data_IF_227280819273
#
_entry.id   IF_227280819273
#
_cell.length_a   1.000
_cell.length_b   1.000
_cell.length_c   1.000
_cell.angle_alpha   90.00
_cell.angle_beta   90.00
_cell.angle_gamma   90.00
#
_symmetry.space_group_name_H-M   'P 1'
#
loop_
_entity.id
_entity.type
_entity.pdbx_description
1 polymer ?
#
# COMPACT_ATOMS: atom_id res chain seq x y z
N UNK A 1 -12.71 51.73 33.67
CA UNK A 1 -13.95 52.41 34.34
C UNK A 1 -14.81 51.73 33.67
N UNK A 2 -16.18 50.61 34.34
CA UNK A 2 -16.99 49.24 33.76
C UNK A 2 -18.26 50.45 33.43
N UNK A 3 -19.11 49.92 32.88
CA UNK A 3 -20.42 49.72 33.31
C UNK A 3 -21.11 48.00 32.94
N UNK A 4 -21.80 48.14 34.39
CA UNK A 4 -22.42 46.60 33.72
C UNK A 4 -23.77 46.39 33.46
N UNK A 5 -24.27 45.94 33.01
CA UNK A 5 -25.68 45.55 32.72
C UNK A 5 -26.04 44.16 32.60
N UNK A 6 -26.83 44.22 33.86
CA UNK A 6 -27.28 42.49 34.11
C UNK A 6 -28.58 42.87 33.73
N UNK A 7 -29.38 42.02 33.14
CA UNK A 7 -30.91 41.30 33.17
C UNK A 7 -31.07 40.31 33.03
N UNK A 8 -31.50 39.34 34.10
CA UNK A 8 -32.48 38.37 33.74
C UNK A 8 -32.54 36.98 33.36
N UNK A 9 -32.06 35.85 33.29
CA UNK A 9 -32.61 35.07 33.28
C UNK A 9 -33.78 34.56 33.20
N UNK A 10 -34.65 33.60 31.83
CA UNK A 10 -35.81 32.93 31.79
C UNK A 10 -35.53 31.49 32.33
N UNK A 11 -36.30 30.87 32.94
CA UNK A 11 -36.18 29.52 32.59
C UNK A 11 -36.98 28.60 31.55
N UNK A 12 -35.95 28.44 30.78
CA UNK A 12 -36.76 27.44 30.23
C UNK A 12 -37.53 26.38 30.41
N UNK A 13 -38.58 25.86 29.98
CA UNK A 13 -39.50 24.34 30.63
C UNK A 13 -39.12 23.74 29.50
N UNK A 14 -38.44 22.26 29.88
CA UNK A 14 -38.59 21.27 29.18
C UNK A 14 -39.88 20.46 28.71
N UNK A 15 -40.03 20.36 27.97
CA UNK A 15 -40.80 19.69 27.47
C UNK A 15 -40.97 18.18 27.40
N UNK A 16 -41.75 17.43 28.10
CA UNK A 16 -41.85 16.27 28.33
C UNK A 16 -41.94 15.38 27.35
N UNK A 17 -41.27 13.87 27.66
CA UNK A 17 -41.13 13.08 26.73
C UNK A 17 -42.38 12.47 26.22
N UNK A 18 -43.19 12.81 24.90
CA UNK A 18 -44.39 12.02 24.11
C UNK A 18 -43.64 10.52 24.12
N UNK A 19 -44.44 9.53 24.79
CA UNK A 19 -44.34 8.11 24.44
C UNK A 19 -45.00 7.61 23.07
N UNK A 20 -44.44 6.82 22.05
CA UNK A 20 -45.31 6.39 21.05
C UNK A 20 -45.96 5.07 21.51
N UNK A 21 -47.13 5.22 21.60
CA UNK A 21 -48.09 3.58 21.15
C UNK A 21 -47.59 2.34 20.39
N UNK A 22 -47.74 1.70 21.41
CA UNK A 22 -47.71 -0.24 20.36
C UNK A 22 -48.21 -0.11 19.68
N UNK A 23 -47.33 -1.10 18.35
CA UNK A 23 -48.07 -1.98 17.64
C UNK A 23 -46.73 -2.47 16.32
N UNK A 24 -46.77 -3.80 16.80
CA UNK A 24 -45.73 -4.72 15.79
C UNK A 24 -44.56 -5.44 16.05
N UNK A 25 -44.78 -6.37 16.79
CA UNK A 25 -43.76 -7.69 16.99
C UNK A 25 -43.33 -8.30 15.81
N UNK A 26 -42.06 -8.49 16.04
CA UNK A 26 -41.43 -9.27 14.67
C UNK A 26 -41.44 -11.03 15.59
N UNK A 27 -41.66 -11.84 13.79
CA UNK A 27 -41.60 -13.12 14.59
C UNK A 27 -40.59 -13.55 14.75
N UNK A 28 -40.37 -14.69 15.51
CA UNK A 28 -39.31 -15.36 16.07
C UNK A 28 -39.34 -16.68 15.32
N UNK A 29 -37.91 -16.29 14.32
CA UNK A 29 -37.88 -17.41 13.31
C UNK A 29 -37.12 -18.64 14.20
N UNK A 30 -38.20 -19.48 14.09
CA UNK A 30 -37.36 -21.06 14.92
C UNK A 30 -36.83 -21.47 14.16
N UNK A 31 -35.43 -21.48 14.64
CA UNK A 31 -34.23 -22.56 14.22
C UNK A 31 -35.13 -23.92 14.51
N UNK A 32 -34.67 -24.59 12.45
CA UNK A 32 -35.08 -26.22 12.48
C UNK A 32 -33.88 -26.78 12.32
N UNK A 33 -33.62 -27.46 13.38
CA UNK A 33 -32.43 -28.97 12.83
C UNK A 33 -32.38 -29.25 12.00
N UNK A 34 -31.18 -29.43 10.76
CA UNK A 34 -31.14 -30.07 9.65
C UNK A 34 -30.68 -31.21 10.30
N UNK A 35 -31.59 -32.29 9.85
CA UNK A 35 -31.45 -33.81 10.30
C UNK A 35 -30.81 -34.50 8.44
N UNK A 36 -29.36 -35.09 8.96
CA UNK A 36 -28.26 -35.42 8.01
C UNK A 36 -29.83 -37.44 7.82
N UNK A 37 -30.16 -36.95 6.56
CA UNK A 37 -31.05 -38.44 5.66
C UNK A 37 -29.89 -39.34 5.24
N UNK A 38 -29.60 -40.48 5.76
CA UNK A 38 -29.09 -41.70 5.12
C UNK A 38 -29.67 -41.95 4.15
N UNK A 39 -29.37 -42.19 2.89
CA UNK A 39 -29.94 -42.89 1.41
C UNK A 39 -29.76 -44.18 2.13
N UNK A 40 -30.43 -44.82 1.93
CA UNK A 40 -30.22 -46.50 2.11
C UNK A 40 -30.58 -47.03 0.50
N UNK A 41 -29.29 -47.66 -0.11
CA UNK A 41 -29.69 -48.97 -1.37
C UNK A 41 -29.65 -49.86 -1.08
N UNK A 42 -30.77 -50.67 -1.41
CA UNK A 42 -30.98 -51.87 -1.51
C UNK A 42 -30.71 -52.42 -2.37
N UNK A 43 -29.77 -53.20 -3.04
CA UNK A 43 -30.27 -54.87 -4.31
C UNK A 43 -29.26 -55.33 -3.64
N UNK A 44 -30.21 -56.14 -3.24
CA UNK A 44 -29.53 -58.00 -2.87
C UNK A 44 -29.91 -58.93 -4.23
N UNK A 45 -29.02 -59.49 -4.95
CA UNK A 45 -28.85 -60.69 -5.08
C UNK A 45 -27.50 -61.65 -5.78
N UNK A 46 -27.79 -63.01 -4.95
CA UNK A 46 -26.83 -64.06 -4.59
C UNK A 46 -25.94 -64.45 -5.56
N UNK A 47 -24.16 -64.82 -5.03
CA UNK A 47 -23.86 -66.27 -5.04
C UNK A 47 -23.63 -66.61 -3.98
N UNK A 48 -24.22 -67.90 -3.61
CA UNK A 48 -23.34 -68.89 -2.62
C UNK A 48 -22.68 -69.83 -3.38
N UNK A 49 -21.71 -70.25 -2.45
CA UNK A 49 -20.37 -71.32 -2.73
C UNK A 49 -19.89 -71.61 -1.16
N UNK A 50 -19.39 -72.59 -1.21
CA UNK A 50 -19.81 -72.83 0.38
C UNK A 50 -18.39 -72.60 1.75
N UNK A 51 -18.41 -73.12 2.90
CA UNK A 51 -17.80 -73.29 3.64
C UNK A 51 -17.07 -74.27 3.66
N UNK A 52 -15.87 -73.92 3.74
CA UNK A 52 -14.75 -75.08 3.58
C UNK A 52 -14.20 -75.32 5.55
N UNK A 53 -14.19 -76.93 6.01
CA UNK A 53 -13.61 -76.58 7.28
C UNK A 53 -12.88 -75.89 8.05
N UNK A 54 -12.51 -75.52 9.30
CA UNK A 54 -11.03 -75.02 10.17
C UNK A 54 -10.37 -76.11 9.93
N UNK A 55 -8.96 -75.61 9.46
CA UNK A 55 -7.71 -76.64 10.09
C UNK A 55 -7.10 -75.36 11.24
N UNK A 56 -6.93 -76.24 12.04
CA UNK A 56 -6.17 -75.32 13.88
C UNK A 56 -4.83 -76.21 14.01
N UNK A 57 -3.88 -75.62 13.11
CA UNK A 57 -2.39 -75.43 13.42
C UNK A 57 -1.94 -73.78 14.59
N UNK A 58 -1.86 -74.63 15.53
CA UNK A 58 -0.94 -73.52 16.80
C UNK A 58 0.12 -73.78 16.30
N UNK A 59 1.26 -73.35 15.67
CA UNK A 59 2.49 -73.47 15.89
C UNK A 59 3.38 -72.00 16.59
N UNK A 60 4.27 -72.57 17.47
CA UNK A 60 4.92 -71.35 18.35
C UNK A 60 5.33 -70.20 17.81
N UNK A 61 5.98 -69.24 18.65
CA UNK A 61 6.65 -67.78 18.39
C UNK A 61 8.37 -67.64 18.27
N UNK A 62 8.30 -67.11 17.00
CA UNK A 62 9.68 -66.96 17.03
C UNK A 62 9.81 -65.86 15.53
N UNK A 63 9.92 -64.48 15.00
CA UNK A 63 11.09 -63.87 14.44
C UNK A 63 10.92 -62.76 14.54
N UNK A 64 11.87 -61.78 15.45
CA UNK A 64 12.52 -60.45 15.77
C UNK A 64 13.02 -59.60 13.93
N UNK A 65 12.03 -59.31 13.30
CA UNK A 65 12.51 -58.84 12.30
C UNK A 65 11.24 -58.07 11.74
N UNK A 66 10.73 -56.63 12.38
CA UNK A 66 10.65 -55.99 11.34
C UNK A 66 10.84 -54.49 11.94
N UNK A 67 10.90 -53.89 12.67
CA UNK A 67 10.93 -52.14 13.75
C UNK A 67 12.15 -52.06 12.62
N UNK A 68 13.47 -52.05 13.23
CA UNK A 68 14.25 -51.43 12.16
C UNK A 68 14.08 -51.39 10.12
N UNK A 69 13.50 -52.42 9.58
CA UNK A 69 13.00 -52.52 8.15
C UNK A 69 12.05 -51.10 7.81
N UNK A 70 11.42 -51.03 9.31
CA UNK A 70 10.24 -49.87 8.73
C UNK A 70 10.70 -48.86 9.24
N UNK A 71 11.25 -48.61 10.25
CA UNK A 71 12.09 -47.55 10.49
C UNK A 71 13.08 -46.72 9.18
N UNK A 72 13.83 -47.58 8.87
CA UNK A 72 14.63 -47.01 7.44
C UNK A 72 14.16 -46.85 6.04
N UNK A 73 12.89 -47.56 6.07
CA UNK A 73 11.71 -47.00 4.43
C UNK A 73 11.00 -45.79 5.10
N UNK A 74 10.84 -45.26 6.08
CA UNK A 74 10.15 -44.19 6.60
C UNK A 74 11.43 -42.94 6.84
N UNK A 75 12.59 -43.46 6.87
CA UNK A 75 13.54 -42.44 7.00
C UNK A 75 13.89 -42.11 5.67
N UNK A 76 13.98 -43.10 4.37
CA UNK A 76 14.21 -43.00 3.08
C UNK A 76 13.25 -42.38 2.40
N UNK A 77 11.73 -43.13 2.48
CA UNK A 77 11.10 -41.86 1.99
C UNK A 77 10.55 -40.51 2.85
N UNK A 78 11.08 -40.19 3.48
CA UNK A 78 11.08 -38.16 4.01
C UNK A 78 12.30 -37.74 4.10
N UNK A 79 13.60 -38.42 4.01
CA UNK A 79 14.80 -37.75 3.80
C UNK A 79 14.80 -36.43 3.59
N UNK A 80 14.30 -36.48 2.46
CA UNK A 80 14.44 -35.07 1.72
C UNK A 80 13.71 -34.01 2.03
N UNK A 81 12.55 -33.78 2.64
CA UNK A 81 11.46 -33.19 3.33
C UNK A 81 12.25 -33.00 4.73
N UNK A 82 12.91 -34.18 5.52
CA UNK A 82 13.36 -33.64 6.79
C UNK A 82 14.48 -33.32 6.53
N UNK A 83 15.54 -33.48 5.65
CA UNK A 83 16.75 -32.58 5.34
C UNK A 83 16.04 -31.02 4.71
N UNK A 84 15.11 -30.53 4.53
CA UNK A 84 14.45 -29.74 3.80
C UNK A 84 13.74 -28.81 4.95
N UNK A 85 13.30 -29.18 5.74
CA UNK A 85 13.00 -28.67 7.44
C UNK A 85 13.60 -28.32 8.13
N UNK A 86 14.80 -29.21 8.11
CA UNK A 86 16.56 -29.13 8.87
C UNK A 86 17.18 -27.87 8.26
N UNK A 87 17.40 -27.94 6.87
CA UNK A 87 17.89 -26.58 6.30
C UNK A 87 17.23 -25.21 6.36
N UNK A 88 15.74 -25.38 6.46
CA UNK A 88 15.00 -24.25 6.93
C UNK A 88 15.17 -23.92 8.33
N UNK A 89 14.86 -24.56 9.27
CA UNK A 89 15.20 -24.72 10.47
C UNK A 89 16.67 -23.85 11.23
N UNK A 90 17.85 -24.35 10.63
CA UNK A 90 18.93 -24.41 10.69
C UNK A 90 19.34 -22.89 9.81
N UNK A 91 18.53 -22.19 8.74
CA UNK A 91 18.00 -20.36 8.76
C UNK A 91 17.47 -20.16 9.35
N UNK A 92 16.24 -20.22 10.46
CA UNK A 92 15.92 -19.93 10.66
C UNK A 92 16.50 -19.29 11.96
N UNK A 93 17.51 -19.99 12.36
CA UNK A 93 18.04 -20.38 13.90
C UNK A 93 19.21 -19.54 13.63
N UNK A 94 20.18 -19.47 12.19
CA UNK A 94 21.03 -18.45 12.68
C UNK A 94 20.55 -16.74 12.02
N UNK A 95 19.75 -17.06 11.61
CA UNK A 95 18.73 -15.64 11.25
C UNK A 95 18.31 -15.11 12.55
N UNK A 96 17.53 -16.15 13.62
CA UNK A 96 16.86 -15.67 14.87
C UNK A 96 18.32 -15.18 15.67
N UNK A 97 19.31 -15.74 15.82
CA UNK A 97 20.55 -15.87 16.50
C UNK A 97 21.55 -14.51 16.31
N UNK A 98 21.12 -14.31 14.77
CA UNK A 98 22.29 -13.16 14.36
C UNK A 98 21.11 -11.83 14.67
N UNK A 99 19.92 -12.03 14.62
CA UNK A 99 19.07 -10.40 15.02
C UNK A 99 19.40 -10.65 16.54
N UNK A 100 19.40 -11.69 17.49
CA UNK A 100 19.90 -11.88 19.46
C UNK A 100 20.77 -10.96 19.08
N UNK A 101 21.85 -11.74 18.54
CA UNK A 101 23.72 -10.96 19.12
C UNK A 101 23.34 -9.80 18.91
N UNK A 102 23.02 -9.30 17.59
CA UNK A 102 22.41 -7.42 16.80
C UNK A 102 21.78 -7.06 17.90
N UNK A 103 21.06 -7.49 18.37
CA UNK A 103 20.10 -6.97 19.56
C UNK A 103 20.73 -6.80 20.74
N UNK A 104 21.78 -7.72 21.42
CA UNK A 104 23.00 -7.64 22.25
C UNK A 104 23.89 -6.49 22.51
N UNK A 105 24.39 -7.26 21.13
CA UNK A 105 25.45 -5.69 21.02
C UNK A 105 24.72 -4.09 21.35
N UNK A 106 23.81 -3.88 20.28
CA UNK A 106 23.43 -2.40 21.04
C UNK A 106 22.74 -2.62 22.05
N UNK A 107 22.16 -3.42 22.89
CA UNK A 107 21.60 -2.78 24.31
C UNK A 107 22.71 -2.70 25.11
N UNK A 108 24.32 -2.51 24.81
CA UNK A 108 25.54 -2.35 25.86
C UNK A 108 25.76 -1.04 25.55
N UNK A 109 24.63 -0.03 24.59
CA UNK A 109 25.61 1.35 24.56
C UNK A 109 24.46 2.04 24.41
N UNK A 110 23.97 2.17 25.92
CA UNK A 110 23.35 3.52 26.38
C UNK A 110 23.96 4.96 26.60
N UNK A 111 23.75 5.40 24.96
CA UNK A 111 24.38 6.63 25.02
C UNK A 111 23.20 7.71 25.34
N UNK A 112 23.31 8.65 25.65
CA UNK A 112 22.63 9.62 26.22
C UNK A 112 21.51 9.98 25.50
N UNK A 113 19.71 10.17 25.80
CA UNK A 113 18.79 10.62 25.45
C UNK A 113 18.95 11.67 23.98
N UNK A 114 18.21 11.63 23.02
CA UNK A 114 18.02 12.66 22.34
C UNK A 114 17.46 13.98 22.61
N UNK A 115 18.03 15.03 22.96
CA UNK A 115 17.54 16.03 23.36
C UNK A 115 16.63 16.99 22.19
N UNK A 116 15.47 17.43 22.51
CA UNK A 116 14.51 17.63 21.52
C UNK A 116 15.40 19.00 20.88
N UNK A 117 15.11 18.83 19.37
CA UNK A 117 15.24 20.21 18.24
C UNK A 117 16.98 20.59 18.35
N UNK A 118 17.64 20.21 17.86
CA UNK A 118 18.93 20.82 16.45
C UNK A 118 19.01 19.79 15.19
N UNK A 119 18.76 20.02 14.62
CA UNK A 119 19.51 19.77 13.38
C UNK A 119 20.64 19.67 13.12
N UNK A 120 21.89 19.25 13.39
CA UNK A 120 23.19 19.21 12.90
C UNK A 120 23.21 19.28 11.98
N UNK A 121 24.12 20.65 10.88
CA UNK A 121 24.36 20.39 9.06
C UNK A 121 24.88 19.47 8.96
N UNK A 122 24.99 18.70 7.93
CA UNK A 122 26.24 17.78 7.67
C UNK A 122 25.36 16.29 7.11
N UNK A 123 25.11 16.29 5.55
CA UNK A 123 24.72 14.92 4.69
C UNK A 123 23.66 14.38 5.64
N UNK A 124 22.60 15.22 4.83
CA UNK A 124 21.12 14.94 3.93
C UNK A 124 21.74 14.06 2.91
N UNK A 125 21.41 12.76 2.12
CA UNK A 125 21.82 12.61 1.25
C UNK A 125 21.80 13.24 -0.19
N UNK A 126 23.01 13.84 -0.33
CA UNK A 126 22.61 14.63 -1.89
C UNK A 126 22.46 13.68 -2.91
N UNK A 127 20.97 13.24 -2.87
CA UNK A 127 20.67 12.80 -4.27
C UNK A 127 21.59 13.18 -5.23
N UNK A 128 23.09 12.74 -6.10
CA UNK A 128 23.92 12.75 -7.36
C UNK A 128 22.70 12.36 -8.41
N UNK A 129 22.58 12.47 -9.49
CA UNK A 129 21.81 11.63 -10.52
C UNK A 129 22.29 10.27 -10.87
N UNK A 130 23.68 10.10 -10.21
CA UNK A 130 24.41 8.55 -10.47
C UNK A 130 23.61 7.82 -8.90
N UNK A 131 23.69 8.37 -7.61
CA UNK A 131 22.86 8.00 -6.57
C UNK A 131 21.59 7.69 -6.76
N UNK A 132 21.11 8.40 -7.41
CA UNK A 132 19.72 8.23 -7.65
C UNK A 132 19.06 7.05 -8.62
N UNK A 133 20.18 6.69 -9.35
CA UNK A 133 20.19 5.32 -10.27
C UNK A 133 20.83 3.74 -9.60
N UNK A 134 21.67 3.84 -8.55
CA UNK A 134 21.81 3.34 -7.62
C UNK A 134 20.50 2.89 -6.98
N UNK A 135 19.90 3.96 -6.37
CA UNK A 135 19.01 3.92 -5.71
C UNK A 135 18.17 2.70 -6.16
N UNK A 136 17.48 2.80 -7.15
CA UNK A 136 16.96 1.72 -7.96
C UNK A 136 17.23 0.46 -7.95
N UNK A 137 18.81 0.17 -8.43
CA UNK A 137 19.47 -1.03 -8.00
C UNK A 137 19.48 -1.60 -6.86
N UNK A 138 19.55 -0.86 -5.90
CA UNK A 138 19.37 -1.19 -4.44
C UNK A 138 18.00 -2.09 -4.04
N UNK A 139 16.76 -1.40 -4.58
CA UNK A 139 15.51 -1.79 -4.24
C UNK A 139 15.09 -2.82 -4.99
N UNK A 140 15.30 -2.93 -6.32
CA UNK A 140 14.79 -3.73 -7.47
C UNK A 140 14.72 -5.12 -6.85
N UNK A 141 15.77 -6.05 -6.14
CA UNK A 141 15.18 -7.23 -5.56
C UNK A 141 14.90 -7.15 -4.33
N UNK A 142 14.34 -6.24 -3.55
CA UNK A 142 14.33 -6.14 -2.34
C UNK A 142 12.60 -6.04 -3.23
N UNK A 143 12.30 -5.12 -3.96
CA UNK A 143 10.72 -4.97 -3.66
C UNK A 143 10.14 -6.22 -4.81
N UNK A 144 10.98 -6.39 -5.69
CA UNK A 144 10.25 -7.69 -6.35
C UNK A 144 9.98 -8.68 -5.49
N UNK A 145 11.06 -9.25 -4.40
CA UNK A 145 10.79 -10.22 -3.58
C UNK A 145 9.91 -10.03 -2.51
N UNK A 146 9.38 -9.12 -2.04
CA UNK A 146 8.29 -8.31 -1.64
C UNK A 146 7.02 -7.86 -1.61
N UNK A 147 7.03 -8.13 -3.12
CA UNK A 147 5.72 -7.56 -4.05
C UNK A 147 5.60 -6.95 -4.29
N UNK A 148 6.04 -5.65 -3.85
CA UNK A 148 6.19 -4.04 -4.12
C UNK A 148 6.11 -4.00 -5.35
N UNK A 149 6.91 -4.74 -6.71
CA UNK A 149 6.19 -4.71 -8.16
C UNK A 149 4.99 -5.17 -8.71
N UNK A 150 4.19 -5.60 -7.58
CA UNK A 150 2.59 -6.20 -8.23
C UNK A 150 1.79 -4.74 -7.34
N UNK A 151 2.34 -4.59 -6.31
CA UNK A 151 1.39 -3.04 -5.70
C UNK A 151 1.41 -1.83 -6.52
N UNK A 152 2.79 -1.72 -7.36
CA UNK A 152 2.80 -0.59 -8.19
C UNK A 152 2.32 -0.66 -9.57
N UNK A 153 2.50 -2.43 -9.96
CA UNK A 153 1.55 -2.22 -11.20
C UNK A 153 -0.11 -2.56 -10.80
N UNK A 154 -0.55 -2.80 -10.03
CA UNK A 154 -1.85 -2.50 -9.39
C UNK A 154 -2.76 -0.75 -8.97
N UNK A 155 -1.30 -0.29 -8.15
CA UNK A 155 -1.54 1.16 -8.45
C UNK A 155 -1.48 1.52 -9.41
N UNK A 156 -1.07 1.61 -10.71
CA UNK A 156 -1.46 2.22 -11.85
C UNK A 156 -2.16 1.28 -12.55
N UNK A 157 -2.83 0.34 -13.21
CA UNK A 157 -4.12 -0.18 -13.28
C UNK A 157 -4.85 0.93 -13.06
N UNK A 158 -5.11 1.50 -11.39
CA UNK A 158 -6.16 2.36 -10.87
C UNK A 158 -6.54 3.26 -11.06
N UNK A 159 -5.02 4.16 -11.83
CA UNK A 159 -4.89 5.23 -12.08
C UNK A 159 -5.40 5.11 -13.49
N UNK A 160 -6.77 6.65 -13.18
CA UNK A 160 -7.71 6.93 -14.78
C UNK A 160 -7.93 8.88 -14.83
N UNK A 161 -8.16 9.43 -15.35
CA UNK A 161 -8.74 10.98 -15.86
C UNK A 161 -7.18 11.63 -16.04
N UNK A 162 -7.26 13.13 -15.32
CA UNK A 162 -6.12 13.44 -15.26
C UNK A 162 -5.39 12.70 -14.00
N UNK A 163 -4.22 12.34 -14.16
CA UNK A 163 -3.83 11.62 -12.59
C UNK A 163 -2.42 13.10 -12.44
N UNK A 164 -2.43 12.76 -10.68
CA UNK A 164 -1.24 13.27 -10.01
C UNK A 164 -0.67 12.53 -9.48
N UNK A 165 0.78 12.08 -9.68
CA UNK A 165 1.92 11.27 -8.55
C UNK A 165 2.27 11.94 -8.04
N UNK A 166 2.77 11.77 -6.76
CA UNK A 166 3.47 12.78 -6.06
C UNK A 166 4.42 11.98 -4.61
N UNK A 167 5.44 12.40 -4.91
CA UNK A 167 6.77 12.26 -4.50
C UNK A 167 7.32 10.72 -5.31
N UNK A 168 7.50 11.28 -6.68
CA UNK A 168 7.23 9.99 -7.61
C UNK A 168 8.43 9.38 -7.93
N UNK A 169 9.75 10.11 -7.06
CA UNK A 169 11.04 9.77 -6.84
C UNK A 169 11.65 9.71 -8.60
N UNK A 170 12.62 8.93 -9.05
CA UNK A 170 13.09 8.46 -9.92
C UNK A 170 12.00 7.58 -10.69
N UNK A 171 10.52 7.61 -10.83
CA UNK A 171 9.50 7.61 -11.97
C UNK A 171 9.45 5.46 -11.99
N UNK A 172 9.61 4.72 -10.17
CA UNK A 172 9.59 3.65 -10.61
C UNK A 172 8.29 2.98 -10.89
N UNK A 173 6.99 3.61 -10.74
CA UNK A 173 5.90 3.57 -11.14
C UNK A 173 5.30 3.92 -12.54
N UNK A 174 6.50 4.60 -13.43
CA UNK A 174 6.29 4.84 -14.76
C UNK A 174 6.12 3.67 -15.85
N UNK A 175 6.57 2.83 -15.56
CA UNK A 175 6.54 1.43 -16.96
C UNK A 175 5.38 0.92 -16.86
N UNK A 176 4.54 1.05 -15.37
CA UNK A 176 3.30 -0.09 -15.19
C UNK A 176 2.07 1.03 -15.94
N UNK A 177 2.12 2.80 -16.15
CA UNK A 177 0.97 3.01 -16.25
C UNK A 177 0.36 2.87 -17.78
N UNK A 178 -0.63 3.05 -18.20
CA UNK A 178 -0.94 3.15 -19.87
C UNK A 178 -1.18 4.55 -20.57
N UNK A 179 0.32 4.75 -21.06
CA UNK A 179 0.19 5.60 -22.22
C UNK A 179 -0.65 6.43 -23.27
N UNK A 180 -1.57 5.09 -23.52
CA UNK A 180 -2.11 5.26 -25.18
C UNK A 180 -2.95 6.47 -25.06
N UNK A 181 -3.56 6.78 -24.42
CA UNK A 181 -4.47 8.26 -24.55
C UNK A 181 -3.80 9.35 -24.21
N UNK A 182 -2.77 9.30 -23.41
CA UNK A 182 -1.56 10.23 -22.81
C UNK A 182 -1.08 10.88 -24.77
N UNK A 183 -0.89 9.47 -24.88
CA UNK A 183 0.07 9.66 -26.24
C UNK A 183 -0.74 10.42 -27.63
N UNK A 184 -1.98 9.58 -27.85
CA UNK A 184 -3.10 9.54 -29.20
C UNK A 184 -3.28 11.70 -28.64
N UNK A 185 -3.26 12.27 -29.41
CA UNK A 185 -3.91 13.39 -29.61
C UNK A 185 -5.52 13.12 -29.38
N UNK A 186 -6.00 13.56 -29.58
CA UNK A 186 -7.96 13.61 -29.63
C UNK A 186 -8.34 13.86 -30.56
N UNK A 187 -8.34 12.93 -31.39
CA UNK A 187 -9.24 12.58 -32.77
C UNK A 187 -10.77 13.05 -32.59
N UNK A 188 -11.34 14.36 -32.92
CA UNK A 188 -13.02 14.34 -32.88
C UNK A 188 -13.90 13.27 -32.80
N UNK A 189 -14.06 12.62 -31.21
CA UNK A 189 -14.43 11.64 -31.31
C UNK A 189 -15.95 11.05 -32.08
N UNK A 190 -15.20 10.65 -33.43
CA UNK A 190 -16.59 10.11 -34.16
C UNK A 190 -17.05 8.99 -33.11
N UNK A 191 -18.42 9.38 -32.45
CA UNK A 191 -19.23 8.21 -32.35
C UNK A 191 -19.20 7.15 -33.45
N UNK A 192 -18.86 5.91 -33.35
CA UNK A 192 -18.84 4.42 -33.50
C UNK A 192 -17.96 3.47 -33.34
N UNK A 193 -17.83 3.13 -31.95
CA UNK A 193 -17.49 2.14 -31.61
C UNK A 193 -18.37 1.10 -30.20
N UNK A 194 -19.51 1.17 -30.93
CA UNK A 194 -20.12 -0.36 -29.19
C UNK A 194 -19.70 -1.52 -29.60
N UNK A 195 -18.35 -2.14 -29.17
CA UNK A 195 -18.77 -3.04 -29.39
C UNK A 195 -17.36 -3.65 -28.16
N UNK A 196 -18.76 -4.62 -27.33
CA UNK A 196 -18.41 -5.96 -26.43
C UNK A 196 -17.64 -4.82 -24.86
N UNK A 197 -18.17 -5.54 -24.38
CA UNK A 197 -18.54 -5.38 -22.94
C UNK A 197 -17.39 -6.18 -22.03
N UNK A 198 -16.18 -5.42 -22.48
CA UNK A 198 -14.75 -5.51 -21.16
C UNK A 198 -14.99 -4.60 -20.67
N UNK A 199 -15.19 -3.92 -19.53
CA UNK A 199 -15.43 -3.21 -18.20
C UNK A 199 -13.57 -2.54 -18.29
N UNK A 200 -13.29 -2.14 -19.72
CA UNK A 200 -11.75 -1.75 -19.65
C UNK A 200 -11.62 -0.26 -18.40
N UNK A 201 -10.67 -0.29 -17.53
CA UNK A 201 -10.51 1.07 -16.93
C UNK A 201 -10.48 2.30 -17.30
N UNK A 202 -11.28 3.55 -17.10
CA UNK A 202 -10.82 4.62 -18.14
C UNK A 202 -9.84 5.13 -18.08
N UNK A 203 -9.63 5.76 -18.88
CA UNK A 203 -7.82 6.10 -19.26
C UNK A 203 -7.42 7.26 -18.58
N UNK A 204 -6.44 7.29 -18.85
CA UNK A 204 -5.69 8.03 -18.42
C UNK A 204 -5.36 9.73 -19.19
N UNK A 205 -6.13 10.63 -18.97
CA UNK A 205 -6.04 11.82 -20.13
C UNK A 205 -4.87 12.77 -19.95
N UNK A 206 -4.24 13.03 -18.69
CA UNK A 206 -3.23 13.59 -18.64
C UNK A 206 -2.09 12.90 -16.90
N UNK A 207 -0.75 13.04 -17.15
CA UNK A 207 -0.16 12.61 -16.30
C UNK A 207 0.58 14.03 -15.48
N UNK A 208 0.45 14.15 -14.69
CA UNK A 208 1.45 15.34 -13.99
C UNK A 208 2.20 14.41 -12.63
N UNK A 209 3.79 14.21 -12.77
CA UNK A 209 4.63 13.77 -12.11
C UNK A 209 5.49 14.91 -10.80
N UNK A 210 5.28 14.52 -9.75
CA UNK A 210 5.49 16.23 -8.75
C UNK A 210 6.92 15.11 -7.91
N UNK A 211 8.38 16.11 -7.69
CA UNK A 211 9.49 15.06 -6.50
C UNK A 211 10.04 16.70 -6.29
N UNK A 212 10.65 16.53 -5.01
CA UNK A 212 11.45 18.10 -4.87
C UNK A 212 12.78 17.65 -5.03
N UNK A 213 13.29 16.60 -5.80
CA UNK A 213 14.65 16.47 -6.55
C UNK A 213 14.76 16.31 -7.56
N UNK A 214 15.42 17.78 -7.82
CA UNK A 214 15.83 17.58 -9.66
C UNK A 214 16.42 16.18 -9.98
N UNK A 215 17.03 15.97 -9.70
CA UNK A 215 18.10 14.68 -9.85
C UNK A 215 17.06 13.24 -9.85
N UNK A 216 16.26 13.12 -9.05
CA UNK A 216 15.06 12.18 -9.09
C UNK A 216 14.33 12.55 -10.43
N UNK A 217 13.79 13.73 -10.80
CA UNK A 217 13.10 13.94 -11.98
C UNK A 217 13.97 13.60 -13.00
N UNK A 218 15.42 13.94 -13.38
CA UNK A 218 16.60 13.44 -14.40
C UNK A 218 16.49 12.01 -14.56
N UNK A 219 16.23 11.13 -13.57
CA UNK A 219 16.12 9.89 -13.98
C UNK A 219 14.56 9.35 -14.44
N UNK A 220 13.92 10.28 -13.92
CA UNK A 220 12.17 9.62 -14.11
C UNK A 220 12.10 10.26 -15.54
N UNK A 221 12.73 11.44 -15.99
CA UNK A 221 12.87 11.89 -17.62
C UNK A 221 13.15 10.85 -18.66
N UNK A 222 14.24 10.39 -18.08
CA UNK A 222 15.12 9.01 -18.95
C UNK A 222 14.14 7.87 -18.83
N UNK A 223 14.03 7.68 -17.79
CA UNK A 223 12.84 6.29 -18.19
C UNK A 223 11.55 6.56 -18.40
N UNK A 224 10.63 8.00 -18.51
CA UNK A 224 9.26 8.00 -19.12
C UNK A 224 9.63 7.80 -20.30
N UNK A 225 10.96 8.01 -21.26
CA UNK A 225 11.23 7.92 -22.62
C UNK A 225 11.57 6.61 -23.22
N UNK A 226 11.86 5.44 -22.28
CA UNK A 226 12.14 4.31 -22.09
C UNK A 226 10.46 3.61 -22.12
N UNK A 227 9.64 4.75 -21.21
CA UNK A 227 8.17 3.55 -20.95
C UNK A 227 7.05 4.12 -21.92
N UNK A 228 7.56 5.39 -22.63
CA UNK A 228 6.42 5.72 -23.85
C UNK A 228 7.35 6.05 -25.25
N UNK A 229 7.46 4.55 -25.70
CA UNK A 229 8.56 5.11 -27.53
C UNK A 229 8.05 6.03 -28.07
N UNK A 230 6.51 6.94 -28.15
CA UNK A 230 6.66 8.70 -29.47
C UNK A 230 7.57 9.61 -28.04
N UNK A 231 8.08 9.41 -27.22
CA UNK A 231 9.07 10.20 -26.36
C UNK A 231 10.70 9.93 -26.83
N UNK A 232 10.61 8.66 -27.38
CA UNK A 232 12.08 7.87 -27.38
C UNK A 232 13.16 9.35 -28.22
N UNK A 233 14.19 9.70 -28.18
CA UNK A 233 14.92 11.14 -28.50
C UNK A 233 14.06 12.18 -28.95
N UNK A 234 12.68 12.64 -27.97
CA UNK A 234 12.17 14.22 -27.92
C UNK A 234 12.25 14.42 -26.69
N UNK A 235 13.07 15.54 -26.95
CA UNK A 235 13.36 16.70 -25.41
C UNK A 235 12.35 17.40 -25.03
N UNK A 236 12.23 17.26 -23.89
CA UNK A 236 11.08 18.01 -22.98
C UNK A 236 11.05 19.39 -23.10
N UNK A 237 9.84 20.31 -23.30
CA UNK A 237 10.06 21.49 -23.42
C UNK A 237 10.32 22.19 -21.77
N UNK A 238 11.37 22.66 -21.20
CA UNK A 238 11.90 23.00 -20.19
C UNK A 238 11.29 24.68 -20.03
N UNK A 239 10.02 24.70 -18.59
CA UNK A 239 9.40 26.20 -18.65
C UNK A 239 10.01 26.13 -17.10
N UNK A 240 10.27 27.13 -16.81
CA UNK A 240 11.36 27.83 -15.41
C UNK A 240 10.13 28.43 -15.12
N UNK A 241 9.97 28.90 -14.30
CA UNK A 241 8.93 29.45 -13.21
C UNK A 241 9.05 29.79 -12.23
N UNK A 242 9.17 31.50 -11.84
CA UNK A 242 9.27 32.18 -10.76
C UNK A 242 8.16 31.94 -9.85
N UNK A 243 8.85 30.78 -8.91
CA UNK A 243 7.33 31.15 -7.57
C UNK A 243 8.44 30.79 -6.11
N UNK A 244 9.58 30.57 -6.19
CA UNK A 244 10.67 30.46 -5.21
C UNK A 244 11.92 31.20 -5.78
N UNK A 245 12.84 31.41 -4.39
CA UNK A 245 14.16 32.36 -5.54
C UNK A 245 14.92 31.08 -5.84
N UNK A 246 14.23 29.57 -5.95
CA UNK A 246 15.17 28.42 -6.88
C UNK A 246 14.85 28.01 -7.93
N UNK A 247 13.45 28.78 -8.51
CA UNK A 247 12.19 28.39 -9.42
C UNK A 247 12.20 26.85 -9.27
N UNK A 248 10.99 26.85 -10.03
CA UNK A 248 10.53 25.55 -10.27
C UNK A 248 10.65 25.40 -11.69
N UNK A 249 11.48 24.00 -12.05
CA UNK A 249 11.62 23.30 -13.29
C UNK A 249 10.39 22.88 -13.67
N UNK A 250 9.66 22.71 -14.79
CA UNK A 250 8.07 22.14 -15.50
C UNK A 250 9.42 21.35 -16.60
N UNK A 251 9.22 20.19 -16.66
CA UNK A 251 9.76 19.50 -17.97
C UNK A 251 7.95 18.95 -18.49
N UNK A 252 8.34 19.37 -19.82
CA UNK A 252 6.76 19.32 -20.66
C UNK A 252 6.91 18.35 -22.05
N UNK A 253 6.00 17.59 -22.31
CA UNK A 253 6.14 16.85 -23.50
C UNK A 253 3.72 16.25 -23.54
N UNK A 254 4.24 16.51 -25.09
CA UNK A 254 2.83 16.43 -25.82
C UNK A 254 1.81 17.03 -25.76
N UNK A 255 2.43 18.48 -25.46
CA UNK A 255 1.58 19.93 -25.24
C UNK A 255 1.40 20.25 -23.49
N UNK A 256 1.88 19.07 -22.57
CA UNK A 256 1.82 19.19 -21.33
C UNK A 256 0.42 18.46 -21.05
N UNK A 257 0.22 17.41 -22.15
CA UNK A 257 -0.88 15.99 -21.29
C UNK A 257 0.52 15.23 -20.69
N UNK A 258 2.12 15.41 -20.15
CA UNK A 258 2.76 14.86 -19.68
C UNK A 258 3.59 15.45 -19.25
N UNK A 259 3.58 15.72 -18.00
CA UNK A 259 4.72 17.18 -17.46
C UNK A 259 5.21 16.38 -15.98
N UNK A 260 6.61 16.40 -15.95
CA UNK A 260 7.47 16.38 -14.63
C UNK A 260 7.84 17.95 -13.48
N UNK A 261 7.54 17.98 -12.32
CA UNK A 261 7.01 19.28 -11.70
C UNK A 261 8.14 18.95 -10.42
N UNK A 262 9.16 19.96 -10.58
CA UNK A 262 10.35 20.19 -9.38
C UNK A 262 9.49 20.85 -8.53
N UNK A 263 9.14 20.25 -7.34
CA UNK A 263 8.22 20.99 -6.21
C UNK A 263 8.19 20.50 -5.06
N UNK A 264 7.76 20.90 -3.79
CA UNK A 264 7.73 20.65 -2.25
C UNK A 264 6.20 20.46 -2.05
N UNK A 265 5.49 19.04 -1.89
CA UNK A 265 4.18 18.88 -1.56
C UNK A 265 3.66 19.64 -0.87
N UNK A 266 4.43 19.86 0.31
CA UNK A 266 4.05 20.11 1.84
C UNK A 266 3.63 22.01 1.26
N UNK A 267 4.17 22.61 -0.23
CA UNK A 267 4.04 24.14 -0.53
C UNK A 267 2.64 24.04 -1.76
N UNK A 268 3.58 23.09 -2.67
CA UNK A 268 2.83 22.97 -4.12
C UNK A 268 2.32 21.95 -5.34
N UNK A 269 1.31 21.64 -5.14
CA UNK A 269 1.20 21.11 -6.17
C UNK A 269 0.29 21.54 -7.55
N UNK A 270 0.63 21.60 -8.99
CA UNK A 270 0.43 22.26 -10.09
C UNK A 270 -1.18 21.74 -10.27
N UNK A 271 -1.82 22.37 -11.06
CA UNK A 271 -3.24 21.91 -11.18
C UNK A 271 -3.25 21.55 -12.61
N UNK A 272 -3.97 20.23 -12.72
CA UNK A 272 -4.29 19.74 -14.19
C UNK A 272 -4.58 20.60 -15.26
N UNK A 273 -4.26 19.77 -16.46
CA UNK A 273 -4.18 21.07 -17.72
C UNK A 273 -5.16 21.18 -18.57
N UNK A 274 -6.67 21.32 -17.00
CA UNK A 274 -7.66 21.51 -18.01
C UNK A 274 -7.86 22.93 -17.76
N UNK A 275 -8.23 23.40 -19.36
CA UNK A 275 -8.24 24.90 -19.44
C UNK A 275 -8.65 25.84 -18.90
N UNK A 276 -8.09 27.01 -18.26
CA UNK A 276 -8.59 28.06 -18.17
C UNK A 276 -9.41 28.06 -16.17
N UNK A 277 -9.20 26.80 -15.88
CA UNK A 277 -9.37 27.17 -14.09
C UNK A 277 -7.98 26.78 -13.33
N UNK A 278 -7.74 27.92 -12.29
CA UNK A 278 -6.86 27.65 -11.24
C UNK A 278 -7.25 26.34 -10.24
N UNK A 279 -8.60 26.20 -10.24
CA UNK A 279 -9.85 25.49 -9.00
C UNK A 279 -9.61 23.84 -9.98
N UNK A 280 -9.12 23.61 -10.76
CA UNK A 280 -8.99 22.67 -11.72
C UNK A 280 -8.70 21.13 -10.87
N UNK A 281 -8.83 19.74 -10.18
CA UNK A 281 -8.94 18.97 -9.90
C UNK A 281 -8.43 17.78 -10.65
N UNK A 282 -7.56 17.16 -9.98
CA UNK A 282 -7.09 15.59 -10.40
C UNK A 282 -8.30 14.88 -10.06
N UNK A 283 -8.71 13.52 -11.01
CA UNK A 283 -9.42 12.74 -10.84
C UNK A 283 -8.94 11.54 -10.05
N UNK A 284 -7.66 11.39 -10.42
CA UNK A 284 -6.49 10.28 -9.60
C UNK A 284 -5.38 10.97 -8.66
N UNK A 285 -5.23 10.76 -7.62
CA UNK A 285 -3.76 11.33 -7.01
C UNK A 285 -3.32 9.56 -6.90
N UNK A 286 -1.98 9.52 -7.15
CA UNK A 286 -1.20 8.35 -5.82
C UNK A 286 0.20 8.80 -5.83
N UNK A 287 0.36 8.09 -4.46
CA UNK A 287 1.50 7.98 -4.02
C UNK A 287 2.14 6.88 -3.37
N UNK A 288 3.75 6.33 -4.01
CA UNK A 288 4.34 5.47 -3.16
C UNK A 288 5.58 5.62 -2.57
N UNK A 289 5.82 5.54 -1.43
CA UNK A 289 6.67 5.43 -0.13
C UNK A 289 7.05 6.84 0.28
N UNK A 290 5.90 7.76 -0.04
CA UNK A 290 5.68 9.27 0.25
C UNK A 290 6.20 9.49 2.06
N UNK A 291 5.11 9.08 2.62
CA UNK A 291 4.86 9.23 3.59
C UNK A 291 5.69 9.33 4.86
N UNK A 292 7.02 8.12 4.50
CA UNK A 292 8.11 8.13 5.33
C UNK A 292 9.20 9.30 5.07
N UNK A 293 8.87 9.99 4.07
CA UNK A 293 9.89 10.76 4.04
C UNK A 293 10.26 12.63 4.21
N UNK A 294 8.83 12.80 3.75
CA UNK A 294 8.15 14.14 4.16
C UNK A 294 7.90 14.71 5.71
N UNK A 295 8.23 15.57 5.99
CA UNK A 295 8.10 16.49 7.23
C UNK A 295 7.20 16.15 8.08
N UNK A 296 5.68 16.39 7.52
CA UNK A 296 4.80 16.56 7.66
C UNK A 296 3.35 15.62 7.36
N UNK A 297 3.50 15.05 7.24
CA UNK A 297 2.80 13.60 6.44
C UNK A 297 1.06 13.76 6.20
N UNK A 298 0.55 14.16 7.85
CA UNK A 298 -0.81 14.59 8.02
C UNK A 298 -1.13 16.17 7.03
N UNK A 299 -0.46 17.12 6.75
CA UNK A 299 -0.50 18.11 6.07
C UNK A 299 -0.59 17.78 4.65
N UNK A 300 0.77 16.51 4.22
CA UNK A 300 0.26 16.30 2.94
C UNK A 300 -0.82 15.79 2.25
N UNK A 301 -1.14 14.73 3.72
CA UNK A 301 -2.36 14.16 3.06
C UNK A 301 -3.39 15.30 2.86
N UNK A 302 -3.73 16.21 3.35
CA UNK A 302 -4.37 17.18 3.69
C UNK A 302 -4.40 18.23 2.04
N UNK A 303 -3.17 18.12 1.75
CA UNK A 303 -3.08 18.76 0.39
C UNK A 303 -3.38 18.02 -0.66
N UNK A 304 -3.04 16.32 -0.58
CA UNK A 304 -3.88 15.40 -1.71
C UNK A 304 -5.38 15.66 -1.50
N UNK A 305 -6.21 15.58 -0.67
CA UNK A 305 -7.69 16.17 0.06
C UNK A 305 -7.77 17.38 -1.04
N UNK A 306 -7.01 18.07 -0.66
CA UNK A 306 -7.42 19.68 -1.63
C UNK A 306 -6.92 19.44 -2.80
N UNK A 307 -6.04 18.67 -3.54
CA UNK A 307 -6.65 18.52 -5.11
C UNK A 307 -7.35 17.85 -5.78
N UNK A 308 -7.66 16.69 -5.29
CA UNK A 308 -8.31 15.55 -5.58
C UNK A 308 -9.93 16.22 -5.87
N UNK A 309 -10.55 15.72 -6.96
CA UNK A 309 -12.09 16.13 -7.35
C UNK A 309 -13.28 15.34 -6.21
N UNK A 310 -13.90 16.49 -5.66
CA UNK A 310 -15.01 15.93 -4.65
C UNK A 310 -15.70 14.55 -5.62
N UNK A 311 -16.27 13.79 -4.47
CA UNK A 311 -17.17 12.89 -4.57
C UNK A 311 -16.67 11.26 -6.15
N UNK A 312 -16.37 12.40 -7.03
CA UNK A 312 -15.46 11.35 -8.37
C UNK A 312 -14.18 10.57 -8.45
N UNK A 313 -13.23 11.81 -7.41
CA UNK A 313 -11.65 11.78 -7.74
C UNK A 313 -11.72 10.62 -6.57
N UNK A 314 -10.40 10.02 -6.97
CA UNK A 314 -9.78 8.89 -5.65
C UNK A 314 -8.23 9.39 -5.52
N UNK A 315 -7.90 9.00 -4.05
CA UNK A 315 -6.40 8.92 -3.71
C UNK A 315 -5.98 7.36 -3.60
N UNK A 316 -4.94 7.32 -3.91
CA UNK A 316 -4.54 5.48 -3.23
C UNK A 316 -2.72 6.10 -3.12
N UNK A 317 -2.90 5.50 -1.89
CA UNK A 317 -1.43 5.33 -1.38
C UNK A 317 -0.71 4.29 -1.11
N UNK A 318 -0.08 3.64 -1.47
CA UNK A 318 1.14 2.61 -1.21
C UNK A 318 2.29 2.75 -0.45
N UNK A 319 2.36 2.65 1.34
CA UNK A 319 3.04 3.06 2.42
C UNK A 319 3.62 2.48 2.88
N UNK A 320 4.99 2.43 3.47
CA UNK A 320 4.95 1.28 4.42
C UNK A 320 5.05 2.20 5.59
N UNK A 321 5.26 1.17 6.70
CA UNK A 321 5.11 1.70 8.23
C UNK A 321 5.48 0.79 8.90
N UNK A 322 4.78 1.20 10.83
CA UNK A 322 4.57 0.26 11.44
C UNK A 322 3.85 -1.00 10.64
N UNK A 323 4.17 -2.29 11.19
CA UNK A 323 3.49 -3.36 11.06
C UNK A 323 2.54 -3.77 11.88
N UNK A 324 2.05 -5.22 11.99
CA UNK A 324 0.89 -5.79 12.62
C UNK A 324 1.52 -6.52 13.87
N UNK A 325 2.60 -6.83 14.23
CA UNK A 325 2.97 -7.47 15.33
C UNK A 325 4.12 -6.62 16.27
N UNK A 326 3.78 -6.23 17.22
CA UNK A 326 5.01 -5.59 18.55
C UNK A 326 6.72 -5.93 18.69
N UNK A 327 6.81 -7.18 18.35
CA UNK A 327 7.97 -7.76 17.90
C UNK A 327 8.66 -6.46 16.48
N UNK A 328 8.16 -6.65 15.51
CA UNK A 328 8.47 -6.11 14.30
C UNK A 328 8.73 -4.63 14.63
N UNK A 329 7.84 -4.05 15.21
CA UNK A 329 7.82 -2.73 15.59
C UNK A 329 8.90 -1.95 16.82
N UNK A 330 9.09 -3.04 17.70
CA UNK A 330 10.16 -2.69 18.36
C UNK A 330 11.63 -2.70 17.46
N UNK A 331 11.54 -3.46 16.65
CA UNK A 331 13.05 -3.43 16.09
C UNK A 331 12.64 -2.50 14.73
N UNK A 332 11.61 -1.92 14.42
CA UNK A 332 11.91 -0.68 13.26
C UNK A 332 12.22 0.41 13.98
N UNK A 333 11.46 0.58 15.33
CA UNK A 333 11.68 1.68 16.37
C UNK A 333 13.43 1.62 16.82
N UNK A 334 13.93 0.96 16.71
CA UNK A 334 15.56 0.46 17.95
C UNK A 334 16.43 1.14 16.21
N UNK A 335 15.70 0.44 14.84
CA UNK A 335 16.79 1.13 13.77
C UNK A 335 16.36 2.28 12.73
N UNK A 336 15.59 2.90 13.54
CA UNK A 336 14.58 3.75 12.73
C UNK A 336 15.97 5.04 12.52
N UNK A 337 16.36 5.49 13.66
CA UNK A 337 17.48 6.40 13.63
C UNK A 337 18.92 6.38 12.46
N UNK A 338 19.07 4.71 12.37
CA UNK A 338 20.00 4.30 11.81
C UNK A 338 19.71 4.19 10.16
N UNK A 339 18.02 3.88 10.20
CA UNK A 339 17.74 4.41 8.46
C UNK A 339 17.60 4.91 8.36
N UNK A 340 17.27 6.30 9.11
CA UNK A 340 16.97 7.44 8.64
C UNK A 340 18.33 8.31 8.47
N UNK A 341 19.23 8.05 9.11
CA UNK A 341 20.75 8.59 8.26
C UNK A 341 21.10 8.11 7.32
N UNK A 342 20.57 6.55 7.20
CA UNK A 342 21.06 6.48 5.71
C UNK A 342 20.41 6.70 4.26
N UNK A 343 18.78 7.01 4.71
CA UNK A 343 18.21 6.70 3.82
C UNK A 343 17.29 8.44 3.84
N UNK A 344 17.43 8.76 4.57
CA UNK A 344 16.56 10.37 4.64
C UNK A 344 14.80 10.10 5.43
N UNK A 345 14.73 8.77 5.83
CA UNK A 345 13.00 8.39 5.37
C UNK A 345 12.94 7.98 6.75
N UNK A 346 11.82 7.64 7.34
CA UNK A 346 11.26 7.20 8.81
C UNK A 346 10.23 5.96 8.79
N UNK A 347 10.95 4.90 8.49
CA UNK A 347 9.70 4.05 8.20
C UNK A 347 9.47 2.83 9.26
N UNK A 348 9.29 3.75 10.60
CA UNK A 348 8.31 3.21 11.43
C UNK A 348 7.68 4.30 11.87
N UNK A 349 7.15 5.19 11.12
CA UNK A 349 5.56 5.77 11.22
C UNK A 349 4.74 5.07 11.41
N UNK A 350 3.19 5.45 11.94
CA UNK A 350 2.07 4.89 11.91
C UNK A 350 1.09 5.28 11.30
N UNK A 351 1.51 4.97 9.85
CA UNK A 351 0.80 5.46 9.02
C UNK A 351 -0.78 5.69 8.89
N UNK A 352 -1.46 4.26 9.49
CA UNK A 352 -2.46 4.24 9.76
C UNK A 352 -2.81 5.22 10.15
N UNK A 353 -2.30 5.40 11.75
CA UNK A 353 -2.95 6.57 12.13
C UNK A 353 -2.91 8.33 12.05
N UNK A 354 -1.74 8.12 11.39
CA UNK A 354 -1.60 9.71 10.74
C UNK A 354 -2.76 9.85 8.96
N UNK A 355 -3.06 8.37 8.56
CA UNK A 355 -3.97 8.89 8.16
C UNK A 355 -5.49 9.32 8.38
N UNK A 356 -5.62 8.27 9.80
CA UNK A 356 -6.92 8.42 10.47
C UNK A 356 -6.97 9.99 10.87
N UNK A 357 -6.23 10.52 11.38
CA UNK A 357 -5.55 11.92 11.83
C UNK A 357 -5.51 12.97 10.66
N UNK A 358 -5.45 12.88 9.50
CA UNK A 358 -5.36 14.12 8.45
C UNK A 358 -6.88 13.70 7.88
N UNK A 359 -7.77 12.35 7.95
CA UNK A 359 -9.47 12.52 7.82
C UNK A 359 -10.25 13.08 8.43
N UNK A 360 -9.54 13.09 9.75
CA UNK A 360 -10.27 13.69 11.22
C UNK A 360 -10.51 14.89 11.57
N UNK A 361 -9.54 15.63 10.59
CA UNK A 361 -8.71 16.90 10.87
C UNK A 361 -9.40 17.80 9.38
N UNK A 362 -9.68 17.00 8.82
CA UNK A 362 -10.34 17.46 7.23
C UNK A 362 -11.44 17.21 6.40
N UNK A 363 -12.78 18.64 6.51
CA UNK A 363 -13.84 17.98 6.45
C UNK A 363 -13.79 17.23 4.66
N UNK A 364 -14.91 16.38 4.88
CA UNK A 364 -15.28 15.70 3.53
C UNK A 364 -14.36 14.53 3.35
N UNK A 365 -12.53 14.59 4.05
CA UNK A 365 -11.94 13.47 3.99
C UNK A 365 -12.38 12.31 4.55
N UNK A 366 -12.25 11.10 3.48
CA UNK A 366 -12.96 9.74 3.95
C UNK A 366 -11.78 8.95 3.76
N UNK A 367 -11.90 8.16 4.68
CA UNK A 367 -11.23 6.67 4.32
C UNK A 367 -12.11 5.30 4.28
N UNK A 368 -11.72 5.29 2.75
CA UNK A 368 -12.48 4.32 2.13
C UNK A 368 -11.94 3.05 2.27
N UNK A 369 -10.61 2.52 2.35
CA UNK A 369 -9.96 1.26 2.40
C UNK A 369 -8.56 1.72 3.24
N UNK A 370 -8.18 0.53 4.42
CA UNK A 370 -6.82 0.65 4.81
C UNK A 370 -6.41 -1.02 4.89
N UNK A 371 -5.67 -1.71 4.04
CA UNK A 371 -5.60 -2.84 3.92
C UNK A 371 -3.80 -2.72 3.94
N UNK A 372 -3.51 -4.35 4.59
CA UNK A 372 -2.08 -4.69 4.28
C UNK A 372 -1.87 -5.98 3.48
N UNK A 373 -1.45 -5.65 2.14
CA UNK A 373 -1.55 -7.02 1.63
C UNK A 373 -1.18 -8.32 1.79
N UNK A 374 0.00 -7.76 2.14
CA UNK A 374 1.27 -9.24 2.35
C UNK A 374 1.73 -9.44 3.97
N UNK A 375 1.34 -10.52 4.34
CA UNK A 375 1.81 -11.37 5.30
C UNK A 375 3.38 -11.47 5.47
N UNK A 376 3.84 -12.07 4.10
CA UNK A 376 4.97 -12.16 4.16
C UNK A 376 6.17 -10.95 4.59
N UNK A 377 5.68 -10.07 4.62
CA UNK A 377 5.79 -8.26 4.52
C UNK A 377 5.66 -8.09 6.32
N UNK A 378 5.13 -9.00 7.28
CA UNK A 378 4.60 -8.72 8.71
C UNK A 378 3.37 -7.30 8.56
N UNK A 379 3.11 -6.97 7.81
CA UNK A 379 1.99 -6.30 7.53
C UNK A 379 2.47 -4.78 7.94
N UNK A 380 3.72 -4.57 6.92
CA UNK A 380 4.39 -2.93 7.13
C UNK A 380 4.35 -2.15 5.88
N UNK A 381 3.69 -3.57 4.66
CA UNK A 381 2.98 -1.99 3.57
C UNK A 381 1.38 -2.15 4.08
N UNK A 382 0.99 -1.29 3.85
CA UNK A 382 -0.16 -0.31 3.86
C UNK A 382 -0.63 0.00 2.39
N UNK A 383 -1.97 -0.31 1.64
CA UNK A 383 -2.85 0.11 0.57
C UNK A 383 -3.98 0.66 1.18
N UNK A 384 -4.22 2.11 0.69
CA UNK A 384 -4.59 3.37 1.16
C UNK A 384 -5.37 3.97 0.38
N UNK A 385 -7.28 4.17 0.37
CA UNK A 385 -7.84 4.43 -0.50
C UNK A 385 -8.52 5.96 0.02
N UNK A 386 -8.65 6.35 0.06
CA UNK A 386 -9.16 7.75 0.60
C UNK A 386 -10.25 8.79 -0.83
N UNK A 387 -11.07 9.02 -0.40
CA UNK A 387 -11.33 9.96 -1.23
C UNK A 387 -12.21 11.53 -0.22
N UNK A 388 -12.34 12.28 -0.89
CA UNK A 388 -13.04 13.96 -0.98
C UNK A 388 -14.64 13.53 -0.96
N UNK A 389 -15.42 13.67 -0.01
CA UNK A 389 -16.73 14.07 -0.42
C UNK A 389 -17.03 16.05 -0.04
N UNK A 390 -18.43 16.20 -0.90
CA UNK A 390 -18.61 17.47 -0.78
C UNK A 390 -19.48 17.50 0.91
N UNK A 391 -19.11 18.41 1.69
CA UNK A 391 -19.54 18.67 2.94
C UNK A 391 -20.84 19.61 2.43
N UNK A 392 -22.23 19.28 2.36
CA UNK A 392 -23.15 20.10 2.47
C UNK A 392 -23.25 20.98 3.19
#
# INVERSE_FOLDING_TARGET
MVPRHGLRGRAGRLPAPVLPTTTHAPALRRFTSSRIQWKKDTSLRNSIRPFAPRSSHATTPKSKTNDLETADAIFRSRKTSLLACGIVALGMGVYVSTMLTSCWLSSGRQGPEPATDACAPGQIAVFTEESARRFDEYLDGSEWMMGITSLRQKLAAEASGHVVEVAMGTGRNLPFYNWSHVVQQPKSATTNDQKKGITTPAPILSFTGVDISKEMLTVALDKVSEAVPDLKGVAPSIETQQLTQDGYSVFSYLSGRLRFFRSDVHMFVPAPIQGTAETAKYDTVVQTFGLCSVRDPEKVIRTLAGIVKPNTGKIILVEHGRGSCGIVNGLLDRSAPAHFQKYGCWWNRDIAEIVHNAAQSTPGLEVVKIERPYLTQLGTTLWIELRVKNTC
#
